data_IF_617765950439
#
_entry.id   IF_617765950439
#
_cell.length_a   1.000
_cell.length_b   1.000
_cell.length_c   1.000
_cell.angle_alpha   90.00
_cell.angle_beta   90.00
_cell.angle_gamma   90.00
#
_symmetry.space_group_name_H-M   'P 1'
#
loop_
_entity.id
_entity.type
_entity.pdbx_description
1 polymer ?
#
# COMPACT_ATOMS: atom_id res chain seq x y z
N UNK A 1 5.47 -5.40 1.47
CA UNK A 1 5.32 -5.17 -0.11
C UNK A 1 5.22 -6.60 -1.25
N UNK A 2 5.28 -7.57 -1.10
CA UNK A 2 5.01 -8.77 -1.41
C UNK A 2 3.71 -8.63 -2.17
N UNK A 3 2.50 -8.41 -1.40
CA UNK A 3 1.28 -8.58 -1.84
C UNK A 3 1.22 -7.51 -2.92
N UNK A 4 1.61 -6.63 -2.82
CA UNK A 4 1.29 -5.63 -4.17
C UNK A 4 2.07 -5.38 -4.94
N UNK A 5 3.50 -6.32 -4.95
CA UNK A 5 4.33 -6.93 -6.04
C UNK A 5 3.50 -8.14 -6.54
N UNK A 6 3.00 -8.66 -6.16
CA UNK A 6 2.53 -10.04 -6.70
C UNK A 6 1.12 -9.91 -7.49
N UNK A 7 0.41 -8.50 -7.25
CA UNK A 7 -0.84 -8.16 -8.03
C UNK A 7 -0.96 -6.61 -8.33
N UNK A 8 0.20 -6.06 -9.38
CA UNK A 8 0.30 -4.99 -9.79
C UNK A 8 -1.31 -4.78 -10.46
N UNK A 9 -1.64 -3.33 -9.95
CA UNK A 9 -3.08 -3.07 -10.54
C UNK A 9 -4.03 -3.46 -9.56
N UNK A 10 -3.84 -3.99 -8.45
CA UNK A 10 -5.02 -4.66 -7.77
C UNK A 10 -5.27 -3.47 -6.72
N UNK A 11 -6.64 -3.12 -6.28
CA UNK A 11 -6.98 -1.95 -4.68
C UNK A 11 -7.17 -3.33 -3.88
N UNK A 12 -6.72 -2.73 -2.62
CA UNK A 12 -6.63 -3.40 -1.39
C UNK A 12 -7.31 -2.57 -0.76
N UNK A 13 -8.45 -3.03 0.34
CA UNK A 13 -8.75 -1.87 1.58
C UNK A 13 -8.13 -2.10 2.22
N UNK A 14 -8.03 -1.10 3.24
CA UNK A 14 -7.33 -0.74 4.60
C UNK A 14 -7.63 -1.82 5.68
N UNK A 15 -8.82 -2.81 5.19
CA UNK A 15 -8.50 -3.54 6.35
C UNK A 15 -8.18 -4.76 5.69
N UNK A 16 -8.25 -5.05 4.70
CA UNK A 16 -7.53 -6.28 3.86
C UNK A 16 -6.03 -5.98 3.92
N UNK A 17 -5.58 -4.45 3.94
CA UNK A 17 -4.27 -4.81 4.62
C UNK A 17 -3.51 -4.85 6.09
N UNK A 18 -4.59 -4.33 6.32
CA UNK A 18 -4.31 -4.74 8.10
C UNK A 18 -4.39 -6.08 8.24
N UNK A 19 -5.29 -6.84 7.57
CA UNK A 19 -5.31 -8.29 7.89
C UNK A 19 -4.07 -9.15 7.23
N UNK A 20 -3.76 -8.24 6.05
CA UNK A 20 -2.41 -9.29 5.92
C UNK A 20 -1.14 -9.26 6.40
N UNK A 21 -1.00 -7.82 6.35
CA UNK A 21 0.16 -7.14 7.48
C UNK A 21 0.60 -7.14 9.05
N UNK A 22 -0.60 -6.62 9.29
CA UNK A 22 -0.88 -6.61 10.85
C UNK A 22 -1.56 -7.20 11.46
N UNK A 23 -1.78 -8.82 11.13
CA UNK A 23 -3.12 -9.79 11.58
C UNK A 23 -2.76 -9.84 12.76
N UNK A 24 -1.67 -9.80 13.40
CA UNK A 24 -1.26 -10.21 14.98
C UNK A 24 -0.94 -8.99 16.09
N UNK A 25 -1.26 -7.85 15.61
CA UNK A 25 -1.04 -6.59 15.83
C UNK A 25 -2.70 -5.85 16.28
N UNK A 26 -3.24 -6.06 17.50
CA UNK A 26 -4.72 -5.67 18.01
C UNK A 26 -5.05 -4.22 17.69
N UNK A 27 -3.54 -3.72 18.42
CA UNK A 27 -3.30 -2.41 18.91
C UNK A 27 -3.38 -1.63 17.40
N UNK A 28 -3.30 -2.30 16.05
CA UNK A 28 -2.90 -1.33 15.12
C UNK A 28 -4.30 -1.17 14.32
N UNK A 29 -4.15 0.65 14.42
CA UNK A 29 -5.54 0.80 13.79
C UNK A 29 -5.01 1.25 12.11
N UNK A 30 -6.20 1.82 11.54
CA UNK A 30 -6.27 2.08 9.97
C UNK A 30 -4.63 3.11 9.84
N UNK A 31 -4.95 4.25 10.61
CA UNK A 31 -4.02 5.42 10.75
C UNK A 31 -2.50 4.77 10.66
N UNK A 32 -2.03 3.39 10.99
CA UNK A 32 -0.93 2.53 10.79
C UNK A 32 -0.46 2.55 9.31
N UNK A 33 -1.45 1.75 8.73
CA UNK A 33 -1.72 2.01 7.34
C UNK A 33 -1.50 3.23 6.54
N UNK A 34 -1.87 4.27 7.02
CA UNK A 34 -1.58 5.32 6.14
C UNK A 34 -0.10 5.92 6.26
N UNK A 35 0.33 5.83 7.77
CA UNK A 35 1.88 6.13 7.68
C UNK A 35 2.35 5.12 6.90
N UNK A 36 2.19 4.55 7.04
CA UNK A 36 3.11 3.04 6.57
C UNK A 36 3.30 3.17 4.58
N UNK A 37 1.74 3.61 4.61
CA UNK A 37 1.63 3.96 2.57
C UNK A 37 2.39 5.17 2.75
N UNK A 38 2.59 6.15 3.42
CA UNK A 38 3.18 7.24 3.11
C UNK A 38 4.76 6.98 2.75
N UNK A 39 5.17 6.10 4.19
CA UNK A 39 7.32 5.93 4.29
C UNK A 39 7.10 4.91 2.93
N UNK A 40 6.09 4.16 2.03
CA UNK A 40 6.25 3.29 1.29
C UNK A 40 6.49 4.20 -0.26
N UNK A 41 5.71 5.15 -0.57
CA UNK A 41 5.58 6.16 -1.23
C UNK A 41 7.10 7.03 -1.33
N UNK A 42 7.68 7.22 -0.01
CA UNK A 42 9.08 8.04 -0.38
C UNK A 42 9.82 7.02 -0.52
N UNK A 43 10.03 5.79 -0.21
CA UNK A 43 10.91 4.90 -0.54
C UNK A 43 10.99 4.61 -1.43
N UNK A 44 10.12 4.17 -2.68
CA UNK A 44 9.70 4.13 -3.70
C UNK A 44 10.09 5.03 -4.69
N UNK A 45 9.87 6.40 -4.30
CA UNK A 45 10.16 7.12 -5.48
C UNK A 45 12.06 7.41 -5.08
N UNK A 46 12.48 7.24 -3.55
CA UNK A 46 13.89 7.10 -3.54
C UNK A 46 14.51 5.94 -4.09
N UNK A 47 13.53 4.91 -4.36
CA UNK A 47 14.68 3.81 -5.09
C UNK A 47 14.10 3.71 -6.32
N UNK A 48 13.80 5.06 -6.65
CA UNK A 48 13.41 5.21 -8.62
C UNK A 48 12.82 4.15 -8.76
N UNK A 49 12.02 4.01 -8.21
CA UNK A 49 10.90 2.56 -8.48
C UNK A 49 9.78 2.89 -9.61
N UNK A 50 9.42 2.15 -11.06
CA UNK A 50 8.80 2.79 -11.83
C UNK A 50 7.26 2.51 -11.00
N UNK A 51 7.16 2.27 -9.94
CA UNK A 51 5.36 1.78 -9.00
C UNK A 51 5.26 3.18 -8.29
N UNK A 52 4.08 3.51 -8.23
CA UNK A 52 3.72 4.61 -7.53
C UNK A 52 1.96 4.15 -6.97
N UNK A 53 1.98 3.80 -5.50
CA UNK A 53 0.72 3.80 -4.97
C UNK A 53 0.20 4.88 -5.33
N UNK A 54 -1.44 3.97 -5.89
CA UNK A 54 -2.54 5.30 -5.71
C UNK A 54 -3.24 5.28 -4.59
N UNK A 55 -4.28 5.59 -3.91
CA UNK A 55 -5.10 6.14 -3.20
C UNK A 55 -6.79 5.98 -3.94
N UNK A 56 -7.01 5.15 -4.08
CA UNK A 56 -8.70 4.77 -4.41
C UNK A 56 -9.81 5.56 -3.23
N UNK A 57 -10.40 6.36 -3.43
CA UNK A 57 -11.37 7.23 -2.58
C UNK A 57 -12.06 5.86 -2.33
N UNK A 58 -12.46 5.63 -1.08
CA UNK A 58 -13.56 4.61 -0.95
C UNK A 58 -13.54 2.91 -1.04
N UNK A 59 -12.33 2.92 -1.54
CA UNK A 59 -11.86 1.37 -1.98
C UNK A 59 -10.44 0.81 -1.55
N UNK A 60 -9.85 1.90 -1.37
CA UNK A 60 -8.28 1.79 -0.61
C UNK A 60 -7.40 2.07 -1.08
N UNK A 61 -6.19 1.52 -1.72
CA UNK A 61 -4.87 1.49 -2.13
C UNK A 61 -4.75 0.36 -3.23
N UNK A 62 -3.71 0.87 -4.02
CA UNK A 62 -3.71 0.46 -5.71
C UNK A 62 -1.74 0.74 -5.68
N UNK A 63 -1.21 -0.36 -6.06
CA UNK A 63 0.04 -0.01 -7.01
C UNK A 63 0.09 -0.26 -8.32
N UNK A 64 0.56 1.13 -8.79
CA UNK A 64 0.18 1.14 -10.63
C UNK A 64 1.75 1.07 -10.62
N UNK A 65 1.83 0.90 -11.64
CA UNK A 65 2.83 1.03 -12.55
C UNK A 65 2.92 2.49 -13.18
N UNK A 66 4.20 2.67 -13.01
CA UNK A 66 4.22 4.34 -13.86
C UNK A 66 4.66 4.63 -15.23
N UNK A 67 3.65 4.15 -16.01
CA UNK A 67 4.34 3.74 -17.13
C UNK A 67 4.46 5.17 -18.04
N UNK A 68 6.24 5.29 -18.34
CA UNK A 68 6.48 6.10 -19.20
C UNK A 68 5.71 6.26 -20.72
#
# INVERSE_FOLDING_TARGET
MELFMKHPGQVFSTEHLMKQVWELDTEAGPDVVWTYMGFLRRKLKQAGADVEIRTVRGAGYALEERKC
#
